data_IF_737567626016
#
_entry.id   IF_737567626016
#
_cell.length_a   1.000
_cell.length_b   1.000
_cell.length_c   1.000
_cell.angle_alpha   90.00
_cell.angle_beta   90.00
_cell.angle_gamma   90.00
#
_symmetry.space_group_name_H-M   'P 1'
#
loop_
_entity.id
_entity.type
_entity.pdbx_description
1 polymer ?
#
# COMPACT_ATOMS: atom_id res chain seq x y z
N UNK A 1 -1.66 -26.98 -4.42
CA UNK A 1 -0.23 -26.88 -4.96
C UNK A 1 0.11 -25.47 -4.18
N UNK A 2 1.26 -25.54 -3.65
CA UNK A 2 2.35 -24.76 -2.28
C UNK A 2 2.04 -23.46 -2.63
N UNK A 3 1.90 -22.67 -1.61
CA UNK A 3 2.09 -21.01 -1.49
C UNK A 3 3.52 -20.51 -2.12
N UNK A 4 3.70 -19.35 -2.62
CA UNK A 4 5.09 -18.38 -2.26
C UNK A 4 5.05 -17.05 -1.37
N UNK A 5 5.93 -17.34 -0.75
CA UNK A 5 5.82 -15.58 0.26
C UNK A 5 7.16 -14.96 -0.03
N UNK A 6 7.55 -15.52 -1.40
CA UNK A 6 8.97 -14.35 -2.28
C UNK A 6 8.49 -13.80 -3.19
N UNK A 7 8.74 -12.69 -3.26
CA UNK A 7 8.27 -11.85 -4.58
C UNK A 7 9.13 -12.54 -5.69
N UNK A 8 8.27 -13.05 -6.59
CA UNK A 8 8.52 -13.31 -8.04
C UNK A 8 8.87 -12.08 -9.24
N UNK A 9 9.67 -12.61 -10.08
CA UNK A 9 9.82 -11.72 -11.11
C UNK A 9 8.04 -10.54 -12.36
N UNK A 10 7.42 -11.80 -12.04
CA UNK A 10 5.94 -12.22 -12.76
C UNK A 10 4.54 -11.09 -12.01
N UNK A 11 4.76 -10.56 -10.79
CA UNK A 11 3.92 -10.09 -10.17
C UNK A 11 3.70 -8.44 -10.72
N UNK A 12 4.96 -8.12 -11.16
CA UNK A 12 5.07 -6.63 -12.29
C UNK A 12 3.84 -6.80 -13.35
N UNK A 13 4.04 -8.07 -14.10
CA UNK A 13 3.35 -8.09 -15.22
C UNK A 13 1.96 -8.06 -14.76
N UNK A 14 1.74 -9.38 -13.84
CA UNK A 14 0.23 -9.19 -13.36
C UNK A 14 -0.48 -7.76 -13.49
N UNK A 15 -0.41 -7.21 -12.69
CA UNK A 15 -0.58 -5.61 -12.31
C UNK A 15 -0.33 -4.70 -13.06
N UNK A 16 0.81 -5.05 -14.16
CA UNK A 16 0.64 -4.39 -15.74
C UNK A 16 -0.52 -4.28 -16.53
N UNK A 17 -0.95 -5.83 -16.18
CA UNK A 17 -1.70 -6.44 -17.43
C UNK A 17 -3.36 -6.26 -17.19
N UNK A 18 -3.12 -6.09 -15.36
CA UNK A 18 -4.76 -5.40 -14.95
C UNK A 18 -5.02 -3.99 -14.92
N UNK A 19 -4.23 -3.63 -15.32
CA UNK A 19 -4.10 -1.74 -15.02
C UNK A 19 -3.92 -1.76 -16.31
N UNK A 20 -3.89 -2.38 -17.62
CA UNK A 20 -4.12 -2.24 -19.15
C UNK A 20 -4.64 -0.93 -19.31
N UNK A 21 -4.33 -0.04 -20.47
CA UNK A 21 -5.41 0.58 -21.22
C UNK A 21 -6.77 0.13 -21.66
N UNK A 22 -6.79 -0.88 -21.88
CA UNK A 22 -7.19 -1.79 -22.79
C UNK A 22 -8.23 -2.44 -21.58
N UNK A 23 -7.73 -2.54 -20.37
CA UNK A 23 -8.69 -3.49 -19.19
C UNK A 23 -8.91 -2.50 -18.26
N UNK A 24 -8.01 -1.00 -17.94
CA UNK A 24 -8.77 -0.26 -17.32
C UNK A 24 -7.46 0.99 -17.89
N UNK A 25 -8.26 1.83 -18.64
CA UNK A 25 -8.19 3.02 -19.73
C UNK A 25 -8.08 4.11 -18.76
N UNK A 26 -8.76 4.54 -17.40
CA UNK A 26 -8.83 5.61 -16.65
C UNK A 26 -7.70 5.45 -15.15
N UNK A 27 -6.85 4.43 -15.12
CA UNK A 27 -6.30 4.23 -14.31
C UNK A 27 -5.04 5.29 -14.22
N UNK A 28 -4.67 6.05 -12.98
CA UNK A 28 -4.17 7.00 -13.09
C UNK A 28 -2.32 7.49 -13.90
N UNK A 29 -2.14 6.05 -13.84
CA UNK A 29 -0.26 5.38 -14.15
C UNK A 29 -0.50 6.12 -15.80
N UNK A 30 -1.69 6.09 -16.28
CA UNK A 30 -1.97 6.12 -17.69
C UNK A 30 -1.96 7.66 -18.11
N UNK A 31 -2.29 8.58 -17.29
CA UNK A 31 -2.54 10.17 -17.01
C UNK A 31 -1.84 11.03 -16.40
N UNK A 32 -0.27 10.88 -16.51
CA UNK A 32 0.62 11.08 -16.04
C UNK A 32 1.13 10.94 -14.62
N UNK A 33 0.50 10.24 -13.79
CA UNK A 33 0.58 10.15 -12.59
C UNK A 33 2.00 8.85 -12.27
N UNK A 34 3.03 9.22 -12.58
CA UNK A 34 3.92 8.15 -11.94
C UNK A 34 4.05 7.34 -10.62
N UNK A 35 3.58 6.15 -11.23
CA UNK A 35 2.87 5.21 -10.10
C UNK A 35 4.39 3.34 -9.96
N UNK A 36 4.17 3.09 -8.82
CA UNK A 36 5.01 1.62 -8.52
C UNK A 36 4.12 0.70 -8.19
N UNK A 37 4.23 -0.74 -8.32
CA UNK A 37 3.69 -1.64 -7.99
C UNK A 37 4.62 -1.63 -6.29
N UNK A 38 3.29 -2.43 -5.64
CA UNK A 38 3.32 -2.54 -4.45
C UNK A 38 2.82 -3.72 -3.31
N UNK A 39 3.51 -4.78 -3.09
CA UNK A 39 3.06 -5.88 -1.71
C UNK A 39 2.27 -5.69 -1.16
N UNK A 40 1.26 -5.00 -0.44
CA UNK A 40 -0.03 -5.05 0.40
C UNK A 40 1.05 -5.16 1.26
N UNK A 41 0.58 -6.63 1.77
CA UNK A 41 1.01 -7.60 2.53
C UNK A 41 2.70 -7.91 2.14
N UNK A 42 3.67 -7.16 2.71
CA UNK A 42 5.20 -7.12 2.29
C UNK A 42 5.78 -8.65 2.19
N UNK A 43 6.73 -8.86 1.96
CA UNK A 43 7.42 -10.21 2.22
C UNK A 43 7.97 -10.13 3.57
N UNK A 44 8.58 -8.54 4.18
CA UNK A 44 9.35 -8.70 4.93
C UNK A 44 8.61 -8.72 6.43
N UNK A 45 7.21 -8.37 5.91
CA UNK A 45 5.89 -8.29 6.99
C UNK A 45 5.72 -9.71 7.63
N UNK A 46 6.06 -10.81 6.54
CA UNK A 46 5.30 -12.23 6.63
C UNK A 46 6.56 -13.03 6.69
N UNK A 47 8.17 -12.72 6.88
CA UNK A 47 9.22 -12.87 7.31
C UNK A 47 9.32 -12.87 8.90
N UNK A 48 8.81 -11.70 9.10
CA UNK A 48 9.46 -11.15 10.57
C UNK A 48 7.74 -11.89 11.55
N UNK A 49 7.02 -11.95 10.96
CA UNK A 49 5.75 -12.90 11.86
C UNK A 49 5.82 -14.10 11.65
N UNK A 50 7.22 -14.96 11.04
CA UNK A 50 7.52 -16.67 11.50
C UNK A 50 6.42 -17.52 10.85
N UNK A 51 5.12 -16.84 10.27
CA UNK A 51 3.90 -17.85 9.64
C UNK A 51 4.62 -17.95 8.29
N UNK A 52 5.47 -17.50 7.76
CA UNK A 52 5.71 -17.83 6.03
C UNK A 52 5.58 -19.21 5.59
N UNK A 53 5.93 -20.35 6.31
CA UNK A 53 6.03 -21.55 5.92
C UNK A 53 4.56 -21.96 5.92
N UNK A 54 3.99 -21.65 7.13
CA UNK A 54 1.97 -22.18 7.26
C UNK A 54 1.18 -21.44 5.77
N UNK A 55 1.98 -20.03 5.73
CA UNK A 55 1.31 -19.62 4.68
C UNK A 55 1.72 -20.18 3.64
N UNK A 56 2.63 -20.64 3.09
CA UNK A 56 2.76 -21.24 2.03
C UNK A 56 2.26 -22.82 2.12
N UNK A 57 2.39 -23.57 3.32
CA UNK A 57 1.59 -24.78 3.64
C UNK A 57 0.09 -24.40 3.16
N UNK A 58 -0.44 -24.26 3.51
CA UNK A 58 -1.96 -23.33 3.09
C UNK A 58 -1.89 -22.75 1.69
N UNK A 59 -1.11 -22.79 0.92
CA UNK A 59 -1.39 -22.43 -0.52
C UNK A 59 -1.32 -21.18 -0.56
N UNK A 60 -0.99 -20.22 0.19
CA UNK A 60 -1.25 -18.69 0.13
C UNK A 60 0.10 -18.13 -0.81
N UNK A 61 -0.44 -17.34 -1.76
CA UNK A 61 0.81 -16.95 -2.83
C UNK A 61 1.06 -15.25 -2.19
N UNK A 62 2.05 -14.49 -2.30
CA UNK A 62 1.95 -13.28 -2.13
C UNK A 62 1.90 -12.13 -3.22
N UNK A 63 2.16 -12.86 -4.32
CA UNK A 63 2.04 -12.61 -6.18
C UNK A 63 0.76 -12.64 -6.36
N UNK A 64 -0.42 -13.04 -5.38
CA UNK A 64 -2.12 -12.42 -6.10
C UNK A 64 -2.31 -11.20 -6.64
N UNK A 65 -2.80 -11.20 -7.31
CA UNK A 65 -3.42 -9.02 -7.64
C UNK A 65 -4.07 -8.90 -6.18
N UNK A 66 -4.88 -9.74 -5.60
CA UNK A 66 -5.56 -8.96 -4.18
C UNK A 66 -4.42 -8.37 -3.08
N UNK A 67 -3.04 -8.92 -3.62
CA UNK A 67 -2.14 -8.66 -2.36
C UNK A 67 -1.16 -7.30 -3.25
N UNK A 68 -1.37 -7.30 -4.76
CA UNK A 68 -0.68 -6.08 -5.28
C UNK A 68 -1.66 -4.38 -5.65
N UNK A 69 -0.69 -3.49 -5.55
CA UNK A 69 -1.52 -1.59 -5.89
C UNK A 69 -0.33 -1.37 -6.50
N UNK A 70 -0.86 -0.43 -6.87
CA UNK A 70 -0.23 0.95 -7.91
C UNK A 70 -0.16 1.60 -6.69
N UNK A 71 0.78 2.49 -6.32
CA UNK A 71 0.95 3.66 -5.38
C UNK A 71 1.52 4.42 -6.46
N UNK A 72 0.97 6.12 -6.27
CA UNK A 72 1.93 6.94 -6.73
C UNK A 72 3.42 7.12 -5.99
N UNK A 73 4.40 7.21 -7.26
CA UNK A 73 5.88 7.65 -6.57
C UNK A 73 5.98 8.75 -6.58
N UNK A 74 5.19 9.78 -7.12
CA UNK A 74 5.87 11.26 -7.03
C UNK A 74 5.12 11.48 -5.96
N UNK A 75 5.33 13.02 -5.80
CA UNK A 75 4.99 13.90 -4.60
C UNK A 75 3.72 14.54 -5.06
N UNK A 76 3.71 14.89 -6.01
CA UNK A 76 2.62 15.51 -6.96
C UNK A 76 1.32 14.92 -7.19
N UNK A 77 1.79 13.33 -8.06
CA UNK A 77 0.68 12.23 -7.80
C UNK A 77 0.05 11.76 -6.85
N UNK A 78 1.19 11.91 -5.98
CA UNK A 78 0.14 11.37 -4.35
C UNK A 78 -0.73 12.89 -3.87
N UNK A 79 0.17 13.71 -4.26
CA UNK A 79 -0.72 14.64 -3.14
C UNK A 79 -2.08 15.24 -3.89
N UNK A 80 -2.22 15.39 -5.75
CA UNK A 80 -3.35 14.71 -6.49
C UNK A 80 -3.58 13.61 -6.05
N UNK A 81 -4.73 12.78 -6.60
CA UNK A 81 -5.30 11.28 -6.19
C UNK A 81 -5.33 11.74 -4.58
N UNK A 82 -4.71 11.95 -3.48
CA UNK A 82 -5.08 11.74 -2.03
C UNK A 82 -4.35 11.05 -1.44
N UNK A 83 -3.36 10.11 -1.81
CA UNK A 83 -2.44 8.99 -1.13
C UNK A 83 -1.38 9.39 -1.13
N UNK A 84 -0.90 8.42 -0.03
CA UNK A 84 0.68 9.04 0.22
C UNK A 84 1.77 8.03 -0.94
N UNK A 85 2.66 8.62 -0.53
CA UNK A 85 4.15 8.29 -1.71
C UNK A 85 4.23 6.68 -1.49
N UNK A 86 4.97 6.02 -2.53
CA UNK A 86 5.77 5.11 -1.94
C UNK A 86 6.87 5.08 -2.31
N UNK A 87 7.40 5.27 -1.17
CA UNK A 87 9.04 5.61 -1.31
C UNK A 87 9.93 4.73 0.06
N UNK A 88 11.01 4.88 -0.42
CA UNK A 88 12.09 3.96 0.77
C UNK A 88 11.97 2.67 1.14
N UNK A 89 12.59 2.27 2.01
CA UNK A 89 12.30 0.84 2.37
C UNK A 89 11.14 0.66 4.09
N UNK A 90 10.48 1.77 4.12
CA UNK A 90 8.81 1.89 4.74
C UNK A 90 9.36 1.68 6.43
N UNK A 91 10.43 2.43 6.93
CA UNK A 91 10.94 2.91 8.17
C UNK A 91 10.07 3.70 8.79
N UNK A 92 9.32 4.03 8.54
CA UNK A 92 8.55 5.68 9.13
C UNK A 92 7.60 4.70 10.03
N UNK A 93 7.56 5.20 11.28
CA UNK A 93 6.58 5.13 12.74
C UNK A 93 5.63 5.44 12.26
N UNK A 94 4.58 3.99 13.02
CA UNK A 94 2.86 3.98 12.70
C UNK A 94 2.54 4.54 13.84
N UNK A 95 1.96 5.97 13.51
CA UNK A 95 0.98 6.72 14.88
C UNK A 95 0.02 6.05 14.96
N UNK A 96 -0.77 6.12 16.34
CA UNK A 96 -2.30 5.70 16.49
C UNK A 96 -2.23 5.11 17.92
N UNK A 97 -3.22 5.08 18.68
CA UNK A 97 -3.84 4.59 19.98
C UNK A 97 -4.88 3.48 19.17
N UNK A 98 -4.18 2.32 18.78
CA UNK A 98 -5.17 1.07 18.12
C UNK A 98 -3.93 -0.11 18.43
N UNK A 99 -3.41 -0.42 19.21
CA UNK A 99 -2.52 -1.56 20.00
C UNK A 99 -3.10 -0.85 21.35
N UNK A 100 -3.25 -2.14 21.78
CA UNK A 100 -3.59 -2.22 23.22
C UNK A 100 -2.86 -1.92 24.24
N UNK A 101 -2.44 -1.05 25.79
CA UNK A 101 -1.89 -0.37 26.15
C UNK A 101 -0.50 -1.25 26.68
N UNK A 102 -0.84 -2.49 26.78
CA UNK A 102 0.31 -3.40 27.10
C UNK A 102 1.11 -4.29 25.59
N UNK A 103 0.85 -4.05 24.25
CA UNK A 103 1.06 -3.86 22.97
C UNK A 103 1.84 -2.75 22.74
N UNK A 104 3.69 -3.12 22.41
CA UNK A 104 4.02 -1.89 21.93
C UNK A 104 3.65 -1.69 20.60
N UNK A 105 3.71 -0.61 20.58
CA UNK A 105 3.36 0.13 18.93
C UNK A 105 4.26 -0.83 17.77
N UNK A 106 3.81 -0.65 16.57
CA UNK A 106 4.66 -1.20 15.31
C UNK A 106 5.38 0.03 15.01
N UNK A 107 6.83 -0.71 14.90
CA UNK A 107 7.95 0.78 14.44
C UNK A 107 8.12 0.59 13.41
N UNK A 108 7.43 0.37 12.08
CA UNK A 108 7.34 0.25 10.82
C UNK A 108 6.24 0.03 10.11
N UNK A 109 5.80 -0.10 8.95
CA UNK A 109 5.07 -0.78 7.62
C UNK A 109 5.42 -2.27 7.63
N UNK A 110 6.74 -2.70 7.91
CA UNK A 110 6.76 -4.21 7.90
C UNK A 110 5.88 -4.78 9.75
N UNK A 111 6.36 -4.20 10.34
CA UNK A 111 5.89 -4.23 11.63
C UNK A 111 4.64 -4.56 12.34
N UNK A 112 4.03 -3.44 10.98
CA UNK A 112 2.29 -3.18 11.40
C UNK A 112 2.00 -4.25 10.57
N UNK A 113 2.55 -5.02 9.44
CA UNK A 113 1.79 -5.92 8.60
C UNK A 113 1.36 -7.46 9.04
N UNK A 114 3.04 -7.94 9.95
CA UNK A 114 3.80 -8.60 10.68
C UNK A 114 2.49 -9.24 11.64
N UNK A 115 1.90 -7.93 12.64
CA UNK A 115 0.75 -8.14 13.30
C UNK A 115 -0.16 -8.63 13.36
N UNK A 116 -0.49 -7.74 11.87
CA UNK A 116 -1.71 -8.32 10.66
C UNK A 116 -1.75 -9.78 10.25
N UNK A 117 -1.13 -9.92 10.07
CA UNK A 117 -0.52 -11.57 10.05
C UNK A 117 -0.68 -12.40 10.80
N UNK A 118 0.41 -11.82 12.14
CA UNK A 118 -0.03 -13.12 13.20
C UNK A 118 -1.55 -13.05 13.65
N UNK A 119 -2.40 -12.28 13.49
CA UNK A 119 -3.80 -12.44 13.98
C UNK A 119 -4.33 -13.50 13.67
N UNK A 120 -3.78 -14.15 12.74
CA UNK A 120 -3.78 -15.74 11.37
C UNK A 120 -3.22 -16.51 12.64
N UNK A 121 -2.42 -16.55 13.15
CA UNK A 121 -1.58 -17.78 13.81
C UNK A 121 -2.41 -18.81 14.69
N UNK A 122 -3.71 -18.49 14.99
CA UNK A 122 -4.95 -19.94 15.67
C UNK A 122 -5.29 -20.17 14.57
N UNK A 123 -5.56 -19.85 12.80
CA UNK A 123 -5.97 -20.87 12.15
C UNK A 123 -4.87 -21.60 11.14
N UNK A 124 -3.53 -21.24 11.35
CA UNK A 124 -2.51 -21.40 10.69
C UNK A 124 -1.44 -22.70 11.01
N UNK A 125 -2.12 -23.16 12.72
CA UNK A 125 -1.41 -23.91 13.48
C UNK A 125 -1.79 -25.58 12.87
N UNK A 126 -0.84 -26.55 13.46
CA UNK A 126 -0.74 -28.07 12.82
C UNK A 126 -1.78 -28.92 13.03
N UNK A 127 -2.78 -28.50 13.99
CA UNK A 127 -4.26 -29.37 14.26
C UNK A 127 -4.90 -29.81 12.97
N UNK A 128 -4.67 -29.17 11.82
CA UNK A 128 -5.72 -28.94 10.81
C UNK A 128 -4.76 -29.47 9.67
N UNK A 129 -5.20 -30.73 8.94
CA UNK A 129 -4.59 -31.04 7.19
C UNK A 129 -4.61 -29.51 6.66
N UNK A 130 -3.45 -29.33 6.00
CA UNK A 130 -3.08 -27.85 5.17
C UNK A 130 -3.57 -28.39 3.75
N UNK A 131 -3.88 -30.25 3.65
CA UNK A 131 -4.89 -29.91 2.25
C UNK A 131 -6.17 -30.05 2.54
N UNK A 132 -7.26 -29.61 3.38
CA UNK A 132 -8.31 -28.83 3.72
C UNK A 132 -8.53 -28.07 2.56
N UNK A 133 -9.51 -27.87 1.45
CA UNK A 133 -9.27 -26.65 0.21
C UNK A 133 -10.29 -26.16 1.20
N UNK A 134 -11.57 -26.06 2.22
CA UNK A 134 -12.19 -25.25 2.54
C UNK A 134 -11.28 -23.94 3.48
N UNK A 135 -10.23 -24.72 4.70
CA UNK A 135 -9.17 -23.90 4.64
C UNK A 135 -8.29 -23.14 4.06
N UNK A 136 -8.00 -23.61 3.20
CA UNK A 136 -6.73 -22.96 2.22
C UNK A 136 -7.60 -21.79 1.52
N UNK A 137 -9.23 -21.91 1.15
CA UNK A 137 -9.62 -20.91 0.85
C UNK A 137 -10.14 -19.99 1.78
N UNK A 138 -10.69 -20.25 3.14
CA UNK A 138 -10.67 -19.12 4.29
C UNK A 138 -9.37 -18.66 4.35
N UNK A 139 -8.09 -19.04 4.59
CA UNK A 139 -6.93 -18.81 5.27
C UNK A 139 -6.44 -17.63 3.70
N UNK A 140 -6.75 -18.07 2.32
CA UNK A 140 -6.47 -16.60 1.21
C UNK A 140 -7.81 -15.63 1.13
N UNK A 141 -8.52 -15.85 1.85
CA UNK A 141 -9.73 -14.97 1.78
C UNK A 141 -8.95 -13.94 2.61
N UNK A 142 -9.11 -14.49 3.84
CA UNK A 142 -8.70 -13.65 5.53
C UNK A 142 -7.11 -12.69 4.87
N UNK A 143 -6.59 -13.49 3.97
CA UNK A 143 -5.08 -12.37 3.61
C UNK A 143 -5.49 -11.39 2.69
N UNK A 144 -6.37 -11.73 1.76
CA UNK A 144 -7.47 -10.50 0.60
C UNK A 144 -8.07 -9.24 1.97
N UNK A 145 -8.36 -9.86 2.97
CA UNK A 145 -9.10 -8.62 3.82
C UNK A 145 -7.85 -8.28 4.27
N UNK A 146 -6.93 -8.73 5.10
CA UNK A 146 -5.97 -7.72 5.46
C UNK A 146 -5.51 -7.05 4.28
N UNK A 147 -4.99 -7.21 3.22
CA UNK A 147 -4.30 -6.74 2.16
C UNK A 147 -5.42 -5.76 2.02
N UNK A 148 -7.04 -5.60 1.35
CA UNK A 148 -7.90 -4.80 1.58
C UNK A 148 -8.03 -3.33 2.28
N UNK A 149 -7.63 -3.89 4.11
CA UNK A 149 -7.80 -3.04 4.88
C UNK A 149 -6.34 -2.40 4.75
N UNK A 150 -5.42 -2.79 4.81
CA UNK A 150 -3.57 -2.26 5.16
C UNK A 150 -4.06 -1.41 3.31
N UNK A 151 -4.89 -1.63 2.42
CA UNK A 151 -4.86 -0.64 1.55
C UNK A 151 -5.56 0.65 2.07
N UNK A 152 -6.77 -0.02 2.46
CA UNK A 152 -7.65 1.38 2.89
C UNK A 152 -6.83 2.29 3.76
N UNK A 153 -5.73 2.01 4.73
CA UNK A 153 -5.06 2.51 5.54
C UNK A 153 -4.51 3.36 4.86
N UNK A 154 -3.23 2.89 3.62
CA UNK A 154 -2.27 3.74 3.27
C UNK A 154 -2.83 5.09 2.93
N UNK A 155 -4.60 5.02 2.48
CA UNK A 155 -4.63 5.88 1.90
C UNK A 155 -5.83 6.89 2.81
N UNK A 156 -6.44 6.34 4.05
CA UNK A 156 -7.48 7.12 4.61
C UNK A 156 -6.80 7.48 5.96
N UNK A 157 -5.91 6.66 6.29
CA UNK A 157 -5.25 7.07 7.82
C UNK A 157 -3.75 6.48 7.67
N UNK A 158 -3.01 7.18 6.39
CA UNK A 158 -1.39 6.75 6.12
C UNK A 158 -0.39 6.78 7.34
N UNK A 159 -0.75 7.81 8.75
CA UNK A 159 -0.08 7.19 9.75
C UNK A 159 -0.37 6.20 10.22
N UNK A 160 -1.08 5.26 10.30
CA UNK A 160 -1.03 4.24 10.39
C UNK A 160 -0.74 2.74 9.91
N UNK A 161 -0.54 3.52 8.07
CA UNK A 161 0.74 2.50 7.23
C UNK A 161 1.25 3.81 6.75
N UNK A 162 2.37 3.63 7.30
CA UNK A 162 2.88 4.76 6.71
C UNK A 162 4.11 3.91 6.06
N UNK A 163 4.22 4.52 4.28
CA UNK A 163 5.48 4.06 3.43
C UNK A 163 6.34 5.26 3.96
N UNK A 164 5.93 6.55 4.45
CA UNK A 164 7.07 7.52 4.06
C UNK A 164 6.98 8.58 5.57
N UNK A 165 8.12 9.33 5.94
CA UNK A 165 7.85 9.83 6.88
C UNK A 165 6.77 10.95 6.92
N UNK A 166 6.40 11.22 5.92
CA UNK A 166 5.95 12.57 5.66
C UNK A 166 4.25 11.98 5.25
N UNK A 167 3.67 10.76 5.73
CA UNK A 167 2.44 9.74 5.49
C UNK A 167 1.42 10.71 6.18
N UNK A 168 1.84 11.68 7.26
CA UNK A 168 0.60 11.77 7.63
C UNK A 168 -0.11 13.12 6.99
N UNK A 169 0.90 13.69 6.38
CA UNK A 169 0.65 14.97 5.84
C UNK A 169 -0.45 14.52 4.48
N UNK A 170 -0.36 13.43 4.09
CA UNK A 170 -1.42 12.92 2.87
C UNK A 170 -2.87 12.81 3.65
N UNK A 171 -2.87 12.98 4.89
CA UNK A 171 -4.48 12.31 5.51
C UNK A 171 -5.52 12.73 4.72
N UNK A 172 -6.56 12.40 4.99
CA UNK A 172 -7.82 12.72 4.65
C UNK A 172 -8.24 14.66 4.74
N UNK A 173 -8.23 15.33 3.95
CA UNK A 173 -8.43 17.05 4.44
C UNK A 173 -7.05 17.94 4.98
N UNK A 174 -5.89 16.91 5.04
CA UNK A 174 -5.10 18.19 5.52
C UNK A 174 -4.93 18.57 4.13
N UNK A 175 -3.91 19.80 4.36
CA UNK A 175 -3.80 20.73 3.07
C UNK A 175 -2.24 20.52 2.99
N UNK A 176 -1.84 19.56 3.48
CA UNK A 176 -0.37 19.59 3.58
C UNK A 176 0.23 18.79 1.90
N UNK A 177 0.23 17.69 2.39
CA UNK A 177 0.03 16.80 0.61
C UNK A 177 1.92 16.93 0.68
N UNK A 178 2.16 16.83 -0.38
CA UNK A 178 3.22 17.34 -0.93
C UNK A 178 4.47 18.74 -0.84
N UNK A 179 3.88 19.62 -0.27
CA UNK A 179 4.24 20.68 0.10
C UNK A 179 5.10 21.30 -0.33
N UNK A 180 4.51 21.41 -1.66
CA UNK A 180 5.44 22.70 -2.70
C UNK A 180 6.34 21.63 -3.20
N UNK A 181 7.12 20.50 -2.92
CA UNK A 181 8.00 19.49 -3.09
C UNK A 181 8.48 18.49 -3.98
N UNK A 182 9.55 18.65 -4.73
CA UNK A 182 9.41 17.04 -5.21
C UNK A 182 10.68 16.25 -4.82
N UNK A 183 10.31 16.13 -3.76
CA UNK A 183 11.54 15.13 -2.62
C UNK A 183 10.77 15.45 -1.37
N UNK A 184 11.14 14.18 -0.70
CA UNK A 184 10.65 13.76 0.92
C UNK A 184 11.95 15.01 1.56
N UNK A 185 13.36 14.30 1.22
CA UNK A 185 14.22 15.48 2.47
C UNK A 185 13.95 16.73 2.53
N UNK A 186 12.81 17.44 1.45
CA UNK A 186 13.04 19.01 1.40
C UNK A 186 11.60 19.47 2.12
N UNK A 187 10.92 18.22 2.48
CA UNK A 187 9.57 18.93 2.94
C UNK A 187 9.39 19.17 4.00
N UNK A 188 8.89 20.08 4.78
CA UNK A 188 9.01 21.21 5.61
C UNK A 188 7.44 21.29 6.20
N UNK A 189 6.57 20.61 5.50
CA UNK A 189 5.20 20.79 6.52
C UNK A 189 4.63 21.57 5.86
N UNK A 190 4.65 22.65 4.87
CA UNK A 190 3.80 23.48 4.05
C UNK A 190 2.51 22.94 3.39
N UNK A 191 1.80 23.91 3.34
CA UNK A 191 0.61 23.37 2.60
C UNK A 191 1.21 23.48 1.41
N UNK A 192 0.34 22.55 0.30
CA UNK A 192 0.65 22.54 -1.24
C UNK A 192 0.20 23.89 -1.76
N UNK A 193 0.75 24.37 -2.73
CA UNK A 193 0.79 26.06 -3.23
C UNK A 193 -0.60 25.24 -4.31
N UNK A 194 -0.98 24.73 -4.31
CA UNK A 194 -2.10 24.22 -5.70
C UNK A 194 -2.90 23.17 -5.07
N UNK A 195 -3.11 23.28 -3.42
CA UNK A 195 -4.24 23.11 -2.29
C UNK A 195 -4.47 21.59 -2.98
N UNK A 196 -3.41 20.37 -3.32
CA UNK A 196 -3.42 18.93 -3.61
C UNK A 196 -4.01 18.64 -5.03
N UNK A 197 -4.26 20.03 -5.59
CA UNK A 197 -4.82 19.62 -7.62
C UNK A 197 -3.97 19.63 -8.85
N UNK A 198 -2.91 18.97 -8.67
CA UNK A 198 -1.89 19.02 -9.27
C UNK A 198 -2.09 18.66 -10.71
N UNK A 199 -3.45 18.86 -11.27
CA UNK A 199 -4.01 18.72 -12.96
C UNK A 199 -3.79 19.65 -13.86
N UNK A 200 -2.47 19.85 -14.85
CA UNK A 200 -2.08 21.14 -15.45
C UNK A 200 -1.06 21.79 -14.30
N UNK A 201 -0.83 21.58 -13.57
CA UNK A 201 -0.66 22.63 -12.26
C UNK A 201 0.69 22.19 -11.28
N UNK A 202 1.50 22.79 -10.85
CA UNK A 202 2.66 22.26 -9.94
C UNK A 202 3.02 23.70 -8.99
N UNK A 203 3.58 23.48 -8.36
CA UNK A 203 4.08 24.63 -6.95
C UNK A 203 4.99 25.36 -7.78
N UNK A 204 5.61 26.60 -7.25
CA UNK A 204 6.93 27.12 -7.28
C UNK A 204 8.44 26.40 -7.15
N UNK A 205 9.09 25.80 -8.08
CA UNK A 205 10.30 25.27 -7.87
C UNK A 205 10.27 23.80 -8.25
N UNK A 206 8.75 23.01 -8.35
CA UNK A 206 8.63 21.78 -8.79
C UNK A 206 8.78 21.59 -9.98
N UNK A 207 9.48 20.41 -10.02
CA UNK A 207 8.69 20.09 -11.54
C UNK A 207 7.43 19.67 -12.23
N UNK A 208 7.04 20.29 -13.27
CA UNK A 208 6.21 19.49 -14.27
C UNK A 208 6.13 17.88 -14.44
N UNK A 209 5.00 17.33 -13.80
CA UNK A 209 4.75 16.31 -14.49
C UNK A 209 3.70 15.76 -15.75
N UNK A 210 3.19 16.84 -15.74
CA UNK A 210 2.23 16.96 -17.33
C UNK A 210 0.69 15.96 -16.41
N UNK A 211 0.69 16.22 -15.10
CA UNK A 211 -0.50 15.27 -14.66
C UNK A 211 -1.81 15.94 -15.01
N UNK A 212 -2.37 15.39 -16.17
CA UNK A 212 -3.90 14.80 -16.78
C UNK A 212 -5.31 14.16 -16.43
N UNK A 213 -4.72 13.65 -15.10
CA UNK A 213 -5.48 12.59 -14.75
C UNK A 213 -6.71 13.61 -13.80
N UNK A 214 -8.14 13.24 -14.43
CA UNK A 214 -9.54 13.64 -13.81
C UNK A 214 -9.98 13.28 -12.44
N UNK A 215 -10.04 14.22 -11.52
CA UNK A 215 -10.46 13.78 -9.74
C UNK A 215 -12.18 13.89 -10.01
N UNK A 216 -12.91 13.54 -11.37
CA UNK A 216 -14.40 13.59 -10.92
C UNK A 216 -14.75 13.16 -9.57
N UNK A 217 -14.31 12.63 -8.77
CA UNK A 217 -14.49 11.36 -7.31
C UNK A 217 -13.32 11.56 -6.53
N UNK A 218 -13.20 11.36 -5.50
CA UNK A 218 -11.93 10.70 -4.74
C UNK A 218 -11.72 9.86 -5.37
N UNK A 219 -10.52 9.33 -5.64
CA UNK A 219 -9.81 8.35 -5.92
C UNK A 219 -9.41 7.35 -4.92
N UNK A 220 -9.57 6.43 -5.39
CA UNK A 220 -10.10 4.73 -3.73
C UNK A 220 -8.34 4.49 -4.52
N UNK A 221 -7.91 4.30 -3.66
CA UNK A 221 -6.88 2.98 -3.58
C UNK A 221 -7.20 1.59 -3.68
N UNK A 222 -7.06 0.43 -4.60
CA UNK A 222 -7.53 -0.78 -4.69
C UNK A 222 -6.12 -1.51 -4.88
N UNK A 223 -6.43 -2.78 -4.21
CA UNK A 223 -5.69 -4.06 -4.55
C UNK A 223 -6.20 -4.40 -6.22
N UNK A 224 -5.35 -5.08 -6.27
CA UNK A 224 -5.68 -5.60 -8.16
C UNK A 224 -5.35 -5.03 -9.36
N UNK A 225 -5.91 -3.28 -8.66
CA UNK A 225 -5.92 -2.37 -10.20
C UNK A 225 -5.18 -0.91 -9.39
#
# INVERSE_FOLDING_TARGET
MLGNVLKDAKYLKRIKDATDPHADPDHPRHHGIGMQAHHVISAEGVKKSGLGNDLVRFGYDINVLDNLVYIPSTLQGACHLGVQPHRGDHRAPVEGDGFDDDRKRPDSYHDMVKLRVAELERLLTDKCPAEDPDRRRTIRRKMDEISKKIANLIQIVPSKAPLTRIAKHFEPKSKIGCGGVDSIPNHSGQPCPVERHHRSQQGPGQKSEQIIYRKDKPYQLKVGR
#
